data_IF_277242251747
#
_entry.id   IF_277242251747
#
_cell.length_a   1.000
_cell.length_b   1.000
_cell.length_c   1.000
_cell.angle_alpha   90.00
_cell.angle_beta   90.00
_cell.angle_gamma   90.00
#
_symmetry.space_group_name_H-M   'P 1'
#
loop_
_entity.id
_entity.type
_entity.pdbx_description
1 polymer ?
#
# COMPACT_ATOMS: atom_id res chain seq x y z
N UNK A 1 -4.45 19.08 -48.58
CA UNK A 1 -5.34 19.57 -47.74
C UNK A 1 -6.33 19.67 -47.63
N UNK A 2 -7.23 19.31 -47.50
CA UNK A 2 -8.83 19.73 -47.57
C UNK A 2 -9.24 20.78 -46.49
N UNK A 3 -9.58 21.89 -46.90
CA UNK A 3 -10.00 23.30 -45.81
C UNK A 3 -11.67 22.22 -45.60
N UNK A 4 -12.09 22.49 -44.36
CA UNK A 4 -13.54 22.42 -43.74
C UNK A 4 -14.09 24.06 -43.46
N UNK A 5 -14.77 24.77 -44.22
CA UNK A 5 -15.60 25.48 -44.08
C UNK A 5 -16.61 25.26 -42.60
N UNK A 6 -16.03 26.00 -41.93
CA UNK A 6 -17.05 26.25 -40.50
C UNK A 6 -17.70 27.84 -40.44
N UNK A 7 -19.01 28.06 -39.93
CA UNK A 7 -19.34 29.36 -40.15
C UNK A 7 -18.64 29.63 -38.49
N UNK A 8 -18.40 30.95 -38.65
CA UNK A 8 -18.26 31.53 -36.99
C UNK A 8 -19.25 32.06 -36.11
N UNK A 9 -18.90 32.25 -35.35
CA UNK A 9 -20.04 32.79 -34.16
C UNK A 9 -19.44 33.95 -33.76
N UNK A 10 -20.16 35.19 -34.46
CA UNK A 10 -20.14 36.16 -34.36
C UNK A 10 -20.34 37.09 -33.03
N UNK A 11 -19.39 37.09 -31.98
CA UNK A 11 -19.40 37.33 -30.88
C UNK A 11 -19.45 38.96 -30.64
N UNK A 12 -19.42 39.68 -30.99
CA UNK A 12 -19.86 41.08 -31.25
C UNK A 12 -19.48 41.55 -32.72
N UNK A 13 -20.58 42.13 -33.43
CA UNK A 13 -20.88 42.73 -34.41
C UNK A 13 -19.84 44.16 -34.79
N UNK A 14 -19.74 45.08 -33.71
CA UNK A 14 -18.81 46.16 -33.66
C UNK A 14 -17.54 45.76 -33.47
N UNK A 15 -17.00 44.69 -32.85
CA UNK A 15 -15.76 44.32 -32.69
C UNK A 15 -14.47 43.79 -34.03
N UNK A 16 -15.95 42.98 -34.70
CA UNK A 16 -15.40 42.26 -36.14
C UNK A 16 -14.44 40.75 -35.68
N UNK A 17 -14.89 40.56 -34.36
CA UNK A 17 -14.26 39.56 -33.10
C UNK A 17 -14.98 38.21 -33.66
N UNK A 18 -14.99 37.17 -34.43
CA UNK A 18 -15.19 35.77 -34.63
C UNK A 18 -14.62 34.71 -33.77
N UNK A 19 -15.34 33.56 -33.24
CA UNK A 19 -14.73 32.41 -32.65
C UNK A 19 -15.31 31.00 -33.32
N UNK A 20 -14.39 30.41 -33.63
CA UNK A 20 -14.47 29.12 -33.77
C UNK A 20 -14.24 27.93 -32.78
N UNK A 21 -14.96 27.05 -32.43
CA UNK A 21 -14.72 26.01 -31.29
C UNK A 21 -14.56 25.01 -31.86
N UNK A 22 -13.25 24.58 -31.83
CA UNK A 22 -13.09 22.77 -32.04
C UNK A 22 -13.08 21.71 -31.22
N UNK A 23 -13.98 20.96 -31.48
CA UNK A 23 -14.03 19.70 -30.69
C UNK A 23 -13.01 18.50 -31.13
N UNK A 24 -11.75 18.20 -31.98
CA UNK A 24 -11.48 17.35 -32.91
C UNK A 24 -11.60 15.98 -32.03
N UNK A 25 -12.38 15.09 -32.30
CA UNK A 25 -12.81 13.57 -31.95
C UNK A 25 -11.60 13.15 -33.05
N UNK A 26 -11.68 12.16 -32.52
CA UNK A 26 -10.80 11.17 -33.05
C UNK A 26 -9.45 10.87 -33.55
N UNK A 27 -8.55 11.89 -33.18
CA UNK A 27 -7.12 11.93 -33.59
C UNK A 27 -6.38 10.64 -33.23
N UNK A 28 -5.66 10.26 -34.35
CA UNK A 28 -4.30 9.20 -33.93
C UNK A 28 -3.34 9.57 -33.19
N UNK A 29 -2.93 8.75 -32.58
CA UNK A 29 -1.38 9.61 -31.63
C UNK A 29 -0.54 10.02 -32.52
N UNK A 30 0.54 10.71 -32.03
CA UNK A 30 1.19 11.36 -32.23
C UNK A 30 0.99 13.11 -32.83
N UNK A 31 1.76 13.53 -33.20
CA UNK A 31 1.99 15.17 -34.04
C UNK A 31 0.55 15.27 -34.86
N UNK A 32 0.07 16.08 -34.79
CA UNK A 32 -1.28 16.51 -35.64
C UNK A 32 -0.90 18.68 -36.32
N UNK A 33 -1.42 18.49 -36.68
CA UNK A 33 -1.04 20.48 -37.22
C UNK A 33 -2.32 20.67 -38.11
N UNK A 34 -2.89 21.53 -36.83
CA UNK A 34 -4.02 22.35 -37.17
C UNK A 34 -4.23 23.77 -37.91
N UNK A 35 -4.72 24.10 -39.18
CA UNK A 35 -4.28 25.38 -39.85
C UNK A 35 -5.96 25.57 -39.86
N UNK A 36 -5.42 27.22 -39.77
CA UNK A 36 -6.88 28.05 -39.61
C UNK A 36 -6.36 29.32 -40.54
N UNK A 37 -7.48 29.29 -41.54
CA UNK A 37 -7.22 30.87 -41.95
C UNK A 37 -8.99 31.53 -42.40
N UNK A 38 -8.72 32.30 -42.27
CA UNK A 38 -10.28 33.46 -42.44
C UNK A 38 -10.74 33.72 -43.74
N UNK A 39 -11.87 33.26 -44.16
CA UNK A 39 -12.57 33.59 -45.67
C UNK A 39 -13.52 34.56 -45.46
N UNK A 40 -13.24 36.24 -45.83
CA UNK A 40 -14.29 37.40 -45.71
C UNK A 40 -15.85 37.56 -46.55
N UNK A 41 -16.60 37.98 -46.81
CA UNK A 41 -17.85 38.02 -47.28
C UNK A 41 -17.63 38.64 -48.48
N UNK A 42 -16.57 38.35 -49.35
CA UNK A 42 -16.16 38.69 -50.41
C UNK A 42 -15.77 37.35 -51.45
N UNK A 43 -15.83 36.45 -50.46
CA UNK A 43 -14.60 35.15 -51.02
C UNK A 43 -13.00 35.48 -50.77
N UNK A 44 -12.52 36.96 -50.46
CA UNK A 44 -10.72 36.95 -50.15
C UNK A 44 -10.66 35.82 -48.74
N UNK A 45 -9.43 35.13 -49.11
CA UNK A 45 -8.21 33.95 -48.45
C UNK A 45 -7.40 34.79 -47.67
N UNK A 46 -7.21 34.20 -46.71
CA UNK A 46 -6.11 34.97 -45.96
C UNK A 46 -5.01 34.20 -46.08
N UNK A 47 -4.00 34.92 -46.65
CA UNK A 47 -2.90 33.95 -47.20
C UNK A 47 -2.28 33.39 -46.27
N UNK A 48 -2.31 33.99 -45.33
CA UNK A 48 -1.09 33.74 -43.83
C UNK A 48 -2.06 32.76 -42.86
N UNK A 49 -2.03 31.03 -43.53
CA UNK A 49 -3.01 30.73 -42.47
C UNK A 49 -1.82 30.45 -40.83
N UNK A 50 -3.13 30.96 -39.82
CA UNK A 50 -2.34 30.43 -38.30
C UNK A 50 -1.87 28.78 -38.20
N UNK A 51 -1.24 28.28 -37.71
CA UNK A 51 -0.48 26.96 -37.35
C UNK A 51 -0.98 26.59 -35.84
N UNK A 52 -1.21 25.23 -35.44
CA UNK A 52 -1.34 25.14 -34.22
C UNK A 52 -0.68 23.61 -34.30
N UNK A 53 0.13 23.44 -33.63
CA UNK A 53 0.82 21.97 -33.43
C UNK A 53 0.17 21.86 -32.14
N UNK A 54 -0.44 19.96 -32.14
CA UNK A 54 -1.00 19.51 -31.26
C UNK A 54 -0.54 17.92 -30.88
N UNK A 55 0.01 17.77 -29.99
CA UNK A 55 0.84 16.26 -30.13
C UNK A 55 0.03 15.68 -28.93
N UNK A 56 -0.68 14.64 -30.07
CA UNK A 56 -1.66 13.43 -29.45
C UNK A 56 -0.74 11.90 -28.41
N UNK A 57 -0.82 12.03 -27.92
CA UNK A 57 -0.28 11.24 -26.30
C UNK A 57 -1.09 10.37 -26.55
N UNK A 58 -0.36 9.04 -26.15
CA UNK A 58 -1.20 7.74 -25.66
C UNK A 58 -1.70 8.14 -24.08
N UNK A 59 -2.87 8.08 -23.68
CA UNK A 59 -2.94 8.18 -21.73
C UNK A 59 -1.63 7.81 -21.23
N UNK A 60 -1.56 8.21 -20.26
CA UNK A 60 -0.72 7.67 -19.02
C UNK A 60 -1.84 7.04 -18.58
N UNK A 61 -1.72 5.72 -18.05
CA UNK A 61 -2.61 4.67 -17.02
C UNK A 61 -2.48 5.02 -16.13
N UNK A 62 -3.29 4.80 -15.03
CA UNK A 62 -2.85 5.33 -13.67
C UNK A 62 -1.83 4.48 -13.37
N UNK A 63 -0.81 5.06 -12.43
CA UNK A 63 0.04 4.06 -11.20
C UNK A 63 -0.81 3.47 -10.06
N UNK A 64 -0.74 2.19 -9.82
CA UNK A 64 -1.22 1.51 -8.86
C UNK A 64 0.13 0.92 -8.11
N UNK A 65 -0.88 0.89 -6.30
CA UNK A 65 0.13 0.22 -5.42
C UNK A 65 -1.04 -0.15 -4.33
N UNK A 66 -1.23 -1.56 -3.95
CA UNK A 66 -1.80 -2.33 -2.50
C UNK A 66 -0.68 -2.16 -1.51
N UNK A 67 -1.93 -2.12 -0.34
CA UNK A 67 -1.22 -2.00 0.45
C UNK A 67 -0.44 -3.42 1.32
N UNK A 68 -0.77 -4.55 0.56
CA UNK A 68 -0.05 -5.69 1.07
C UNK A 68 1.28 -6.13 0.40
N UNK A 69 2.01 -6.65 0.84
CA UNK A 69 2.75 -6.75 -0.23
C UNK A 69 2.83 -8.26 -0.77
N UNK A 70 3.53 -8.42 -2.11
CA UNK A 70 3.56 -9.97 -2.90
C UNK A 70 4.36 -10.92 -1.95
N UNK A 71 3.72 -12.29 -1.60
CA UNK A 71 4.00 -13.03 -0.66
C UNK A 71 4.15 -12.58 0.92
N UNK A 72 3.42 -11.61 1.23
CA UNK A 72 3.39 -11.21 2.59
C UNK A 72 2.11 -12.77 3.41
N UNK A 73 3.09 -12.71 4.51
CA UNK A 73 2.54 -13.85 5.34
C UNK A 73 1.85 -12.86 6.70
N UNK A 74 0.42 -13.62 7.02
CA UNK A 74 -0.38 -12.92 8.32
C UNK A 74 -0.46 -14.13 8.94
N UNK A 75 -0.73 -14.17 10.33
CA UNK A 75 -0.96 -15.18 11.15
C UNK A 75 -2.57 -14.92 12.18
N UNK A 76 -3.17 -15.75 12.29
CA UNK A 76 -4.16 -16.14 13.49
C UNK A 76 -4.18 -17.14 14.50
N UNK A 77 -4.90 -17.08 15.54
CA UNK A 77 -4.69 -17.63 16.97
C UNK A 77 -5.21 -19.03 16.41
N UNK A 78 -4.33 -20.24 17.12
CA UNK A 78 -5.81 -20.82 16.91
C UNK A 78 -7.25 -21.60 17.57
N UNK A 79 -6.87 -20.23 18.55
CA UNK A 79 -8.59 -20.05 19.46
C UNK A 79 -10.00 -19.54 18.86
N UNK A 80 -9.17 -18.77 18.01
CA UNK A 80 -9.73 -17.90 16.61
C UNK A 80 -9.27 -18.03 15.66
N UNK A 81 -9.30 -18.79 14.83
CA UNK A 81 -8.63 -19.13 13.50
C UNK A 81 -9.28 -18.46 12.31
N UNK A 82 -9.39 -17.14 12.25
CA UNK A 82 -10.46 -16.84 11.08
C UNK A 82 -9.68 -15.09 11.43
N UNK A 83 -9.40 -14.44 9.87
CA UNK A 83 -8.85 -13.02 9.99
C UNK A 83 -10.69 -12.13 9.46
N UNK A 84 -11.10 -11.55 10.64
CA UNK A 84 -11.99 -11.14 10.06
C UNK A 84 -11.89 -9.54 10.14
N UNK A 85 -12.35 -8.93 8.46
CA UNK A 85 -12.42 -8.03 7.97
C UNK A 85 -11.12 -7.49 7.26
N UNK A 86 -10.57 -8.32 6.98
CA UNK A 86 -8.77 -7.84 6.59
C UNK A 86 -8.94 -6.51 5.05
N UNK A 87 -8.57 -6.11 5.31
CA UNK A 87 -8.27 -4.75 4.36
C UNK A 87 -7.44 -4.59 3.23
N UNK A 88 -7.75 -4.68 2.12
CA UNK A 88 -6.75 -4.25 1.04
C UNK A 88 -6.69 -2.92 0.43
N UNK A 89 -5.80 -2.07 0.82
CA UNK A 89 -5.98 -0.20 -0.11
C UNK A 89 -5.56 -0.32 -0.96
N UNK A 90 -6.12 -0.23 -2.10
CA UNK A 90 -5.80 0.29 -3.66
C UNK A 90 -5.52 1.70 -3.42
N UNK A 91 -4.28 2.11 -3.55
CA UNK A 91 -3.55 3.57 -3.77
C UNK A 91 -3.52 3.45 -5.38
N UNK A 92 -4.20 4.48 -6.02
CA UNK A 92 -3.88 4.64 -7.84
C UNK A 92 -3.92 6.23 -7.73
N UNK A 93 -2.67 7.07 -8.61
CA UNK A 93 -2.76 7.96 -9.05
C UNK A 93 -2.64 7.94 -10.80
N UNK A 94 -3.09 9.47 -10.81
CA UNK A 94 -3.37 9.99 -12.74
C UNK A 94 -3.07 11.10 -12.31
N UNK A 95 -1.59 11.50 -13.30
CA UNK A 95 -0.80 12.33 -13.37
C UNK A 95 -0.71 13.53 -14.38
N UNK A 96 -2.14 13.37 -15.03
CA UNK A 96 -2.64 14.08 -16.32
C UNK A 96 -3.28 14.80 -15.87
N UNK A 97 -3.51 16.11 -16.52
CA UNK A 97 -4.59 17.34 -16.50
C UNK A 97 -5.92 16.84 -16.52
N UNK A 98 -6.23 16.59 -14.69
CA UNK A 98 -7.94 16.72 -14.57
C UNK A 98 -8.07 14.90 -15.08
N UNK A 99 -7.39 14.45 -14.79
CA UNK A 99 -7.80 12.57 -14.92
C UNK A 99 -7.87 12.58 -13.73
N UNK A 100 -9.00 11.79 -13.44
CA UNK A 100 -9.43 11.13 -12.31
C UNK A 100 -10.31 9.85 -12.52
N UNK A 101 -9.44 9.29 -11.35
CA UNK A 101 -9.62 7.53 -11.32
C UNK A 101 -11.61 7.21 -11.37
N UNK A 102 -11.77 6.63 -12.29
CA UNK A 102 -12.98 6.31 -13.04
C UNK A 102 -13.47 5.19 -12.12
N UNK A 103 -12.43 4.09 -12.06
CA UNK A 103 -12.90 2.51 -11.02
C UNK A 103 -12.02 1.57 -10.81
N UNK A 104 -12.09 0.91 -9.92
CA UNK A 104 -11.35 0.04 -9.79
C UNK A 104 -11.99 -1.60 -9.65
N UNK A 105 -11.46 -2.30 -10.86
CA UNK A 105 -12.24 -3.61 -11.17
C UNK A 105 -10.88 -4.54 -10.42
N UNK A 106 -11.96 -5.14 -9.42
CA UNK A 106 -11.09 -6.34 -8.02
C UNK A 106 -11.28 -7.60 -8.70
N UNK A 107 -10.53 -8.66 -8.70
CA UNK A 107 -10.94 -9.95 -8.43
C UNK A 107 -10.13 -10.92 -7.32
N UNK A 108 -10.61 -11.54 -6.64
CA UNK A 108 -9.97 -11.88 -5.28
C UNK A 108 -10.03 -13.70 -5.85
N UNK A 109 -8.94 -14.19 -4.93
CA UNK A 109 -9.36 -15.93 -4.13
C UNK A 109 -10.57 -16.05 -3.84
N UNK A 110 -11.34 -15.25 -3.16
CA UNK A 110 -12.54 -15.08 -2.59
C UNK A 110 -13.85 -14.90 -3.55
N UNK A 111 -14.76 -15.21 -4.16
CA UNK A 111 -16.30 -14.79 -3.97
C UNK A 111 -16.04 -14.33 -5.97
N UNK A 112 -17.02 -13.66 -6.01
CA UNK A 112 -17.28 -12.92 -7.61
C UNK A 112 -16.27 -11.57 -8.24
N UNK A 113 -15.75 -11.31 -9.21
CA UNK A 113 -15.37 -10.46 -9.50
C UNK A 113 -15.82 -9.16 -9.58
N UNK A 114 -15.80 -7.78 -8.62
CA UNK A 114 -16.61 -6.44 -8.59
C UNK A 114 -15.87 -5.42 -9.16
N UNK A 115 -16.71 -4.72 -9.02
CA UNK A 115 -16.30 -3.03 -9.56
C UNK A 115 -16.84 -2.18 -8.19
N UNK A 116 -15.85 -1.25 -8.06
CA UNK A 116 -16.21 -0.42 -6.93
C UNK A 116 -15.73 1.06 -7.17
N UNK A 117 -16.05 2.37 -6.82
CA UNK A 117 -15.15 3.42 -6.72
C UNK A 117 -14.30 3.32 -5.11
N UNK A 118 -14.44 2.37 -4.42
CA UNK A 118 -13.61 2.58 -2.92
C UNK A 118 -12.65 2.17 -3.12
N UNK A 119 -11.27 2.56 -2.80
CA UNK A 119 -10.16 2.10 -3.25
C UNK A 119 -9.82 0.70 -1.73
N UNK A 120 -10.95 0.90 -0.75
CA UNK A 120 -10.62 -0.20 0.26
C UNK A 120 -11.61 -1.93 -0.14
N UNK A 121 -10.99 -2.96 0.00
CA UNK A 121 -11.14 -4.08 -0.41
C UNK A 121 -11.43 -4.66 0.73
N UNK A 122 -12.72 -5.36 1.34
CA UNK A 122 -12.40 -5.67 2.58
C UNK A 122 -12.78 -7.38 2.33
N UNK A 123 -11.80 -7.97 2.58
CA UNK A 123 -11.92 -9.84 2.69
C UNK A 123 -12.91 -9.89 4.14
N UNK A 124 -13.93 -11.12 4.17
CA UNK A 124 -14.04 -11.80 5.75
C UNK A 124 -14.18 -13.01 5.39
N UNK A 125 -13.47 -13.42 6.87
CA UNK A 125 -13.25 -14.44 7.56
C UNK A 125 -12.29 -15.73 6.84
N UNK A 126 -11.08 -14.97 6.53
CA UNK A 126 -10.55 -15.42 5.95
C UNK A 126 -9.36 -16.72 6.98
N UNK A 127 -9.54 -17.74 6.59
CA UNK A 127 -8.97 -18.83 7.73
C UNK A 127 -7.75 -19.10 6.86
N UNK A 128 -6.84 -20.26 7.62
CA UNK A 128 -5.22 -20.59 7.21
C UNK A 128 -5.77 -21.13 5.42
N UNK A 129 -4.68 -20.31 4.81
CA UNK A 129 -4.43 -20.60 3.49
C UNK A 129 -4.01 -19.97 2.73
N UNK A 130 -3.98 -19.60 1.49
CA UNK A 130 -3.43 -18.62 0.50
C UNK A 130 -4.29 -18.35 -0.11
N UNK A 131 -3.96 -16.91 -0.28
CA UNK A 131 -5.08 -15.65 -1.10
C UNK A 131 -4.54 -15.19 -2.43
N UNK A 132 -5.14 -14.79 -3.02
CA UNK A 132 -4.50 -13.11 -3.41
C UNK A 132 -5.61 -12.18 -3.88
N UNK A 133 -5.30 -11.29 -4.23
CA UNK A 133 -5.91 -10.27 -4.84
C UNK A 133 -5.58 -9.39 -6.25
N UNK A 134 -6.37 -9.00 -6.95
CA UNK A 134 -6.20 -8.40 -8.48
C UNK A 134 -6.96 -7.47 -9.05
N UNK A 135 -6.55 -6.60 -8.67
CA UNK A 135 -6.82 -4.94 -8.88
C UNK A 135 -6.11 -4.60 -10.34
N UNK A 136 -7.56 -3.71 -11.00
CA UNK A 136 -6.95 -2.87 -12.16
C UNK A 136 -7.93 -2.11 -11.85
N UNK A 137 -7.14 -0.70 -12.25
CA UNK A 137 -7.63 0.81 -12.14
C UNK A 137 -7.75 1.23 -13.59
N UNK A 138 -9.15 1.95 -13.51
CA UNK A 138 -9.51 2.85 -14.78
C UNK A 138 -9.53 4.00 -14.43
N UNK A 139 -8.76 4.97 -15.33
CA UNK A 139 -9.31 6.18 -15.62
C UNK A 139 -10.57 6.67 -16.13
N UNK A 140 -11.04 7.79 -16.22
CA UNK A 140 -12.02 8.58 -16.80
C UNK A 140 -11.79 9.10 -18.18
N UNK A 141 -10.56 8.72 -18.66
CA UNK A 141 -10.53 8.72 -20.24
C UNK A 141 -10.42 7.29 -20.90
N UNK A 142 -10.53 6.42 -19.92
CA UNK A 142 -10.94 4.86 -20.47
C UNK A 142 -9.26 4.08 -20.97
N UNK A 143 -8.50 4.69 -19.85
CA UNK A 143 -6.93 4.08 -19.47
C UNK A 143 -6.64 3.24 -18.72
N UNK A 144 -6.27 2.34 -18.52
CA UNK A 144 -6.23 1.03 -17.30
C UNK A 144 -4.55 0.68 -17.02
N UNK A 145 -4.80 0.38 -15.35
CA UNK A 145 -3.34 0.12 -15.53
C UNK A 145 -2.85 -1.59 -16.10
N UNK A 146 -1.67 -1.87 -16.01
CA UNK A 146 -1.47 -3.17 -15.55
C UNK A 146 -2.32 -3.71 -14.21
N UNK A 147 -2.77 -4.81 -14.11
CA UNK A 147 -3.20 -5.51 -13.31
C UNK A 147 -2.56 -5.97 -12.16
N UNK A 148 -2.63 -5.44 -10.99
CA UNK A 148 -1.87 -5.26 -9.74
C UNK A 148 -2.06 -6.50 -8.59
N UNK A 149 -1.44 -7.67 -8.84
CA UNK A 149 -1.85 -8.81 -8.70
C UNK A 149 -0.99 -8.95 -7.14
N UNK A 150 -1.57 -9.31 -5.53
CA UNK A 150 -0.87 -9.89 -4.83
C UNK A 150 -1.22 -10.71 -4.29
N UNK A 151 0.09 -11.83 -3.93
CA UNK A 151 -0.45 -13.04 -2.91
C UNK A 151 -0.06 -13.08 -1.46
N UNK A 152 -1.36 -13.84 -1.07
CA UNK A 152 -0.58 -13.67 0.98
C UNK A 152 -1.10 -14.52 1.01
N UNK A 153 -0.22 -15.41 2.65
CA UNK A 153 -1.34 -16.35 3.25
C UNK A 153 -1.11 -15.84 4.76
N UNK A 154 -2.20 -16.96 4.80
CA UNK A 154 -2.70 -16.74 6.31
C UNK A 154 -2.43 -17.98 7.22
N UNK A 155 -1.58 -18.56 8.10
CA UNK A 155 -1.16 -19.12 8.92
C UNK A 155 -1.69 -19.20 10.39
N UNK A 156 -1.91 -20.48 11.00
CA UNK A 156 -2.90 -20.37 12.45
C UNK A 156 -1.48 -20.96 13.15
N UNK A 157 -1.29 -20.29 14.39
CA UNK A 157 -0.40 -20.35 16.00
C UNK A 157 -0.70 -21.05 16.56
N UNK A 158 -0.41 -22.31 16.56
CA UNK A 158 -0.78 -23.17 17.29
C UNK A 158 -0.35 -22.94 19.36
N UNK A 159 -0.92 -23.60 19.95
CA UNK A 159 -0.57 -23.18 21.81
C UNK A 159 1.44 -23.58 21.74
N UNK A 160 1.78 -22.70 22.74
CA UNK A 160 2.68 -23.26 23.10
C UNK A 160 4.24 -23.19 22.73
N UNK A 161 4.31 -22.01 21.80
CA UNK A 161 5.29 -21.77 20.99
C UNK A 161 6.93 -21.26 22.00
N UNK A 162 6.90 -21.14 23.36
CA UNK A 162 7.78 -20.90 24.15
C UNK A 162 7.76 -19.41 24.33
N UNK A 163 9.48 -18.88 23.57
CA UNK A 163 9.17 -17.35 24.33
C UNK A 163 8.55 -16.53 23.15
N UNK A 164 7.63 -15.56 23.49
CA UNK A 164 7.99 -14.41 22.20
C UNK A 164 9.02 -13.39 22.97
N UNK A 165 10.01 -12.91 21.71
CA UNK A 165 11.00 -12.31 21.98
C UNK A 165 10.07 -10.60 21.14
N UNK A 166 10.11 -9.76 21.33
CA UNK A 166 9.55 -8.26 21.11
C UNK A 166 11.02 -7.42 20.73
N UNK A 167 11.27 -7.36 19.73
CA UNK A 167 12.49 -6.02 19.21
C UNK A 167 11.51 -5.21 19.07
N UNK A 168 11.59 -4.28 20.02
CA UNK A 168 11.62 -2.57 20.39
C UNK A 168 13.18 -2.67 19.78
N UNK A 169 13.74 -2.82 19.48
CA UNK A 169 15.42 -1.53 19.45
C UNK A 169 15.19 -1.41 17.46
N UNK A 170 15.59 -0.02 17.46
CA UNK A 170 15.71 0.66 16.03
C UNK A 170 17.15 0.07 15.53
N UNK A 171 16.96 -1.10 14.47
CA UNK A 171 17.83 -0.83 14.02
C UNK A 171 18.78 -0.49 12.90
N UNK A 172 17.83 0.87 12.10
CA UNK A 172 18.66 1.82 11.23
C UNK A 172 20.07 2.55 12.35
N UNK A 173 19.19 2.11 13.83
CA UNK A 173 20.59 3.35 14.55
C UNK A 173 21.50 2.48 15.49
N UNK A 174 20.78 1.56 15.89
CA UNK A 174 21.24 0.62 17.17
C UNK A 174 21.71 -0.68 16.17
N UNK A 175 20.88 -1.12 15.06
CA UNK A 175 21.00 -2.70 14.93
C UNK A 175 22.60 -3.29 14.94
N UNK A 176 23.86 -2.22 14.63
CA UNK A 176 25.01 -2.42 14.81
C UNK A 176 25.46 -3.61 16.37
N UNK A 177 24.87 -2.37 17.24
CA UNK A 177 25.00 -2.73 18.72
C UNK A 177 24.37 -3.98 19.32
N UNK A 178 23.18 -4.19 18.55
CA UNK A 178 22.22 -4.97 18.88
C UNK A 178 22.09 -6.57 17.86
N UNK A 179 23.27 -6.65 16.89
CA UNK A 179 23.47 -8.02 16.66
C UNK A 179 24.03 -9.09 17.34
N UNK A 180 25.10 -8.78 18.42
CA UNK A 180 25.27 -10.32 18.88
C UNK A 180 24.50 -10.75 20.49
N UNK A 181 23.41 -9.35 20.31
CA UNK A 181 22.27 -10.05 21.53
C UNK A 181 21.30 -11.01 20.42
N UNK A 182 21.48 -10.51 18.95
CA UNK A 182 20.11 -11.82 18.83
C UNK A 182 21.05 -12.77 18.21
N UNK A 183 22.11 -12.72 17.48
CA UNK A 183 23.27 -13.74 17.16
C UNK A 183 23.30 -14.96 18.26
N UNK A 184 23.46 -14.15 19.31
CA UNK A 184 23.79 -15.50 20.87
C UNK A 184 22.57 -15.76 21.64
N UNK A 185 21.10 -15.46 20.72
CA UNK A 185 20.54 -15.98 21.36
C UNK A 185 19.82 -15.57 22.76
N UNK A 186 20.25 -14.58 23.43
CA UNK A 186 20.21 -13.95 24.49
C UNK A 186 18.73 -13.67 24.60
N UNK A 187 17.75 -13.12 23.95
CA UNK A 187 16.57 -13.50 24.01
C UNK A 187 15.57 -14.91 24.35
N UNK A 188 16.22 -15.79 23.67
CA UNK A 188 15.45 -16.73 23.66
C UNK A 188 16.30 -17.70 24.67
N UNK A 189 17.73 -17.15 24.65
CA UNK A 189 18.42 -18.37 25.86
C UNK A 189 18.57 -19.95 24.99
N UNK A 190 18.21 -20.42 26.47
CA UNK A 190 18.09 -22.59 25.82
C UNK A 190 16.94 -22.42 25.49
N UNK A 191 16.02 -21.98 25.16
CA UNK A 191 14.62 -22.50 25.03
C UNK A 191 14.67 -22.76 23.18
N UNK A 192 14.21 -24.11 22.82
CA UNK A 192 14.28 -24.45 21.24
C UNK A 192 13.24 -24.26 20.87
N UNK A 193 11.74 -23.57 21.42
CA UNK A 193 10.66 -22.68 20.91
C UNK A 193 11.04 -21.35 21.41
N UNK A 194 10.28 -20.48 20.45
CA UNK A 194 10.65 -19.01 20.13
C UNK A 194 10.03 -18.31 18.85
N UNK A 195 9.58 -17.56 18.89
CA UNK A 195 8.57 -16.39 17.66
C UNK A 195 9.00 -15.15 18.00
N UNK A 196 9.62 -14.04 17.01
CA UNK A 196 9.89 -12.98 17.07
C UNK A 196 8.93 -12.03 16.40
N UNK A 197 8.40 -10.59 17.18
CA UNK A 197 7.60 -10.29 16.56
C UNK A 197 8.79 -7.99 16.93
N UNK A 198 8.43 -7.82 15.43
CA UNK A 198 9.21 -6.96 15.32
C UNK A 198 8.88 -5.44 15.27
N UNK A 199 8.80 -5.02 16.33
CA UNK A 199 7.97 -3.77 15.90
C UNK A 199 7.89 -2.39 14.93
N UNK A 200 9.16 -2.40 14.09
CA UNK A 200 9.61 -1.67 12.91
C UNK A 200 9.36 -2.36 11.38
N UNK A 201 8.46 -1.47 10.50
CA UNK A 201 8.23 -2.28 9.66
C UNK A 201 9.45 -2.01 8.42
N UNK A 202 10.29 -0.65 8.93
CA UNK A 202 11.77 -0.24 8.11
C UNK A 202 12.73 -0.52 8.82
N UNK A 203 13.80 -1.39 8.33
CA UNK A 203 15.27 -1.52 8.71
C UNK A 203 14.59 -2.73 9.82
N UNK A 204 14.32 -4.56 9.31
CA UNK A 204 13.59 -5.16 10.46
C UNK A 204 14.73 -5.98 10.94
N UNK A 205 14.54 -6.72 12.41
CA UNK A 205 15.93 -7.41 12.52
C UNK A 205 16.17 -8.52 11.51
N UNK A 206 15.96 -8.89 10.13
CA UNK A 206 16.39 -10.00 9.83
C UNK A 206 17.47 -9.46 8.50
N UNK A 207 17.88 -8.57 8.54
CA UNK A 207 18.46 -7.95 7.96
C UNK A 207 20.00 -8.95 7.84
N UNK A 208 20.25 -8.96 9.59
CA UNK A 208 21.03 -9.98 9.94
C UNK A 208 21.84 -11.40 10.43
N UNK A 209 20.58 -11.81 10.60
CA UNK A 209 19.96 -12.90 10.92
C UNK A 209 18.50 -13.63 10.56
N UNK A 210 18.95 -14.74 9.64
CA UNK A 210 18.04 -15.46 9.61
C UNK A 210 16.87 -16.61 10.36
N UNK A 211 16.10 -15.84 10.81
CA UNK A 211 14.75 -16.24 12.03
C UNK A 211 14.01 -17.27 11.64
N UNK A 212 13.91 -17.87 10.29
CA UNK A 212 13.50 -18.85 9.67
C UNK A 212 12.05 -18.32 9.84
N UNK A 213 10.98 -19.68 10.23
CA UNK A 213 9.88 -19.57 10.51
C UNK A 213 9.73 -18.69 11.94
N UNK A 214 10.28 -18.52 12.72
CA UNK A 214 10.12 -17.84 14.10
C UNK A 214 9.35 -16.32 14.25
N UNK A 215 10.12 -15.71 12.75
CA UNK A 215 9.36 -14.33 12.27
C UNK A 215 7.88 -14.73 12.55
N UNK A 216 6.83 -14.21 13.49
CA UNK A 216 5.59 -13.98 12.82
C UNK A 216 5.09 -12.47 12.60
N UNK A 217 5.77 -11.70 12.57
CA UNK A 217 5.29 -10.46 11.80
C UNK A 217 6.26 -9.37 11.88
N UNK A 218 5.58 -8.10 11.56
CA UNK A 218 6.37 -6.83 12.00
C UNK A 218 5.51 -5.43 11.75
N UNK A 219 6.04 -4.37 12.19
CA UNK A 219 4.80 -3.16 12.66
C UNK A 219 4.50 -2.81 13.59
N UNK A 220 3.84 -1.75 14.34
CA UNK A 220 3.46 -1.51 15.41
C UNK A 220 2.37 -2.18 15.81
N UNK A 221 2.53 -2.46 17.38
CA UNK A 221 1.54 -3.12 18.02
C UNK A 221 1.56 -4.47 17.94
N UNK A 222 2.06 -5.39 18.81
CA UNK A 222 2.17 -7.03 19.19
C UNK A 222 0.79 -7.07 19.18
N UNK A 223 0.15 -8.00 18.56
CA UNK A 223 -1.48 -8.47 18.55
C UNK A 223 -1.90 -8.73 19.67
N UNK A 224 -2.84 -8.24 20.61
CA UNK A 224 -3.05 -8.34 22.06
C UNK A 224 -3.11 -10.04 22.39
N UNK A 225 -3.53 -10.92 21.41
CA UNK A 225 -4.34 -12.59 21.46
C UNK A 225 -2.52 -13.08 21.80
N UNK A 226 -1.33 -12.69 20.95
CA UNK A 226 -0.40 -13.00 21.25
C UNK A 226 0.55 -12.80 22.65
N UNK A 227 -0.24 -11.96 23.27
CA UNK A 227 0.28 -11.55 24.55
C UNK A 227 -1.09 -12.20 25.89
N UNK A 228 -0.90 -13.69 25.38
CA UNK A 228 -1.50 -14.67 26.43
C UNK A 228 -0.48 -16.11 26.62
N UNK A 229 -1.28 -16.30 27.72
CA UNK A 229 -0.07 -17.65 28.23
C UNK A 229 -1.00 -18.87 27.46
N UNK A 230 -2.06 -19.09 26.68
CA UNK A 230 -1.85 -19.99 25.34
C UNK A 230 -1.07 -20.01 24.65
N UNK A 231 -0.71 -18.71 24.10
CA UNK A 231 0.78 -19.04 23.43
C UNK A 231 2.06 -19.06 23.42
N UNK A 232 2.58 -18.46 24.75
CA UNK A 232 3.96 -18.14 25.07
C UNK A 232 3.66 -18.15 26.62
N UNK A 233 4.85 -18.67 27.14
CA UNK A 233 5.07 -19.24 28.34
C UNK A 233 6.05 -17.79 29.27
N UNK A 234 6.66 -16.94 28.26
CA UNK A 234 7.65 -16.25 28.84
C UNK A 234 7.62 -15.12 27.79
N UNK A 235 7.57 -13.80 27.83
CA UNK A 235 7.89 -12.58 27.03
C UNK A 235 9.04 -12.28 27.15
N UNK A 236 9.84 -11.73 26.01
CA UNK A 236 11.28 -11.12 26.45
C UNK A 236 11.35 -9.70 24.83
N UNK A 237 10.74 -8.63 25.57
CA UNK A 237 11.25 -7.45 24.98
C UNK A 237 11.93 -6.40 25.06
N UNK A 238 13.03 -6.67 24.24
CA UNK A 238 13.74 -5.69 24.43
C UNK A 238 13.50 -4.61 23.68
N UNK A 239 13.94 -3.10 24.06
CA UNK A 239 13.43 -2.21 23.73
C UNK A 239 14.47 -1.14 24.17
N UNK A 240 14.69 0.10 23.84
CA UNK A 240 15.62 1.29 23.93
C UNK A 240 14.87 3.10 24.43
N UNK A 241 14.24 2.88 24.37
CA UNK A 241 13.32 4.17 24.56
C UNK A 241 13.71 5.25 23.42
N UNK A 242 13.72 4.48 22.22
CA UNK A 242 13.99 5.11 20.45
C UNK A 242 13.26 5.12 19.75
N UNK A 243 13.29 5.85 18.48
CA UNK A 243 12.23 6.13 17.83
C UNK A 243 10.90 5.55 17.78
N UNK A 244 10.33 5.81 19.28
CA UNK A 244 9.05 5.61 19.34
C UNK A 244 8.18 4.25 19.93
N UNK A 245 9.13 3.60 20.43
CA UNK A 245 8.90 1.98 20.74
C UNK A 245 8.10 2.09 22.40
N UNK A 246 8.34 3.33 23.01
CA UNK A 246 7.72 3.72 24.13
C UNK A 246 6.66 3.57 23.80
N UNK A 247 5.83 4.30 23.15
CA UNK A 247 4.28 4.38 23.10
C UNK A 247 4.05 3.22 22.56
N UNK A 248 4.64 2.64 21.86
CA UNK A 248 4.06 1.20 21.41
C UNK A 248 3.88 0.13 22.45
N UNK A 249 5.14 0.29 23.62
CA UNK A 249 4.80 -0.70 24.81
C UNK A 249 3.88 -0.12 25.76
N UNK A 250 3.61 1.63 26.09
CA UNK A 250 1.96 2.17 26.84
C UNK A 250 0.89 1.72 25.49
N UNK A 251 0.62 1.38 24.67
CA UNK A 251 -0.58 1.12 24.20
C UNK A 251 -0.41 -0.32 24.33
N UNK A 252 0.36 -1.02 24.58
CA UNK A 252 0.14 -2.84 25.18
C UNK A 252 0.01 -2.75 26.07
N UNK A 253 0.30 -1.39 27.54
CA UNK A 253 0.25 -2.07 29.13
C UNK A 253 -0.93 -2.85 29.51
N UNK A 254 -2.37 -2.65 28.87
CA UNK A 254 -3.38 -3.04 29.68
C UNK A 254 -2.79 -4.75 28.97
N UNK A 255 -2.76 -4.85 28.07
CA UNK A 255 -2.38 -6.81 27.48
C UNK A 255 -1.23 -7.67 28.24
N UNK A 256 -0.46 -6.20 28.50
CA UNK A 256 1.20 -7.58 29.10
C UNK A 256 0.66 -7.35 30.81
N UNK A 257 -0.33 -6.29 31.33
CA UNK A 257 -0.61 -6.49 32.67
C UNK A 257 -1.67 -7.17 32.69
N UNK A 258 -2.58 -7.84 31.75
CA UNK A 258 -3.13 -9.08 31.77
C UNK A 258 -2.69 -10.20 31.35
N UNK A 259 -1.66 -10.28 30.59
CA UNK A 259 -0.67 -11.44 30.88
C UNK A 259 0.17 -11.76 32.09
N UNK A 260 0.54 -10.83 32.81
CA UNK A 260 1.00 -11.47 34.05
C UNK A 260 0.44 -11.60 34.88
N UNK A 261 -1.54 -11.14 34.90
CA UNK A 261 -2.46 -11.73 35.92
C UNK A 261 -2.67 -13.08 35.41
N UNK A 262 -2.65 -13.32 34.35
CA UNK A 262 -2.23 -15.33 34.10
C UNK A 262 -1.76 -15.77 34.44
N UNK A 263 -0.18 -15.42 34.91
CA UNK A 263 0.78 -16.09 35.62
C UNK A 263 1.82 -16.14 34.72
N UNK A 264 2.02 -15.02 33.51
CA UNK A 264 3.02 -14.82 32.68
C UNK A 264 4.21 -14.43 32.54
N UNK A 265 5.36 -13.96 32.13
CA UNK A 265 6.42 -13.84 32.65
C UNK A 265 7.20 -13.04 31.79
N UNK A 266 7.38 -11.83 32.04
CA UNK A 266 8.13 -10.76 31.51
C UNK A 266 9.31 -10.28 31.43
N UNK A 267 10.46 -10.70 30.83
CA UNK A 267 11.91 -9.78 30.59
C UNK A 267 11.40 -8.69 29.87
N UNK A 268 12.35 -7.31 30.48
CA UNK A 268 12.32 -6.02 29.49
C UNK A 268 13.79 -5.72 29.81
N UNK A 269 14.53 -6.39 28.54
CA UNK A 269 16.14 -6.08 29.32
C UNK A 269 15.99 -4.26 28.19
N UNK A 270 16.86 -3.10 28.55
CA UNK A 270 17.18 -2.44 28.26
C UNK A 270 16.29 -1.13 28.37
N UNK A 271 15.13 -1.31 28.46
CA UNK A 271 13.77 -0.58 27.84
C UNK A 271 14.10 0.80 28.52
N UNK A 272 14.74 1.41 29.18
CA UNK A 272 15.30 3.01 29.87
C UNK A 272 16.40 3.04 29.38
N UNK A 273 17.14 2.32 28.63
CA UNK A 273 18.63 2.76 28.29
C UNK A 273 18.50 3.38 27.41
N UNK A 274 19.75 4.34 27.52
CA UNK A 274 20.02 5.52 26.73
C UNK A 274 20.91 5.02 25.29
N UNK A 275 21.17 3.79 24.92
CA UNK A 275 22.09 2.89 24.49
C UNK A 275 21.96 1.46 23.87
N UNK A 276 22.08 1.00 23.55
CA UNK A 276 22.48 -0.66 23.42
C UNK A 276 23.60 -1.35 23.67
#
# INVERSE_FOLDING_TARGET
TSWTTVVPDIVDVSSSAAVITLGPTDLSLGPHTVYFRAVDNMANVDPSPLTISINVEAGYAPELALSVADGQDFIVPYTAPTMEGFTVTATATVDFYYGQVDSFVVSTSEGDPFTTLEPEIVLGDLSSGAYWVDVTVWDAAGSSTASGQVNFTISELGPDNGILCVNGIDWATYGGEAVDVWEAGVAWGNRTHFKTWDLFDTSPIYETSDFGDSLLGKGAGVPAWMLDTDFFEAISWFANSYSGDDVLWLDADADLIAYLEMGGNILLPTRYAEGF
#
